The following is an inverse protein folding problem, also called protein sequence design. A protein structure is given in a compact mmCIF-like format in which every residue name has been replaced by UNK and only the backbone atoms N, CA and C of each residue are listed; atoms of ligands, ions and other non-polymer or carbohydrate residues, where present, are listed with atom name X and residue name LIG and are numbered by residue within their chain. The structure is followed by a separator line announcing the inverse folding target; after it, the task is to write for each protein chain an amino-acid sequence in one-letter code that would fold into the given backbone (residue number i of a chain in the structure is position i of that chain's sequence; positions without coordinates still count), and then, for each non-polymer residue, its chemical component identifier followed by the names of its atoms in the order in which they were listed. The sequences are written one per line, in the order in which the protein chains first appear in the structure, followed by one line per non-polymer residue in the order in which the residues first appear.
data_IF_905781053327
#
_entry.id   IF_905781053327
#
_cell.length_a   1.000
_cell.length_b   1.000
_cell.length_c   1.000
_cell.angle_alpha   90.00
_cell.angle_beta   90.00
_cell.angle_gamma   90.00
#
_symmetry.space_group_name_H-M   'P 1'
#
loop_
_entity.id
_entity.type
_entity.pdbx_description
1 polymer ?
#
# COMPACT_ATOMS: atom_id res chain seq x y z
N UNK A 1 2.22 -4.49 48.44
CA UNK A 1 2.69 -6.17 48.06
C UNK A 1 2.24 -6.47 46.69
N UNK A 2 0.69 -6.58 46.23
CA UNK A 2 -0.33 -6.58 45.32
C UNK A 2 0.22 -5.64 44.22
N UNK A 3 0.22 -4.23 43.83
CA UNK A 3 1.20 -3.51 42.87
C UNK A 3 2.40 -3.69 42.29
N UNK A 4 3.19 -4.47 43.43
CA UNK A 4 4.88 -4.55 43.16
C UNK A 4 4.80 -6.04 42.19
N UNK A 5 3.58 -6.70 42.32
CA UNK A 5 3.81 -8.31 41.98
C UNK A 5 3.14 -7.75 40.31
N UNK A 6 2.23 -7.46 40.67
CA UNK A 6 1.25 -6.51 38.94
C UNK A 6 2.31 -5.95 38.05
N UNK A 7 3.46 -5.12 38.29
CA UNK A 7 4.49 -4.04 37.58
C UNK A 7 5.33 -5.19 37.50
N UNK A 8 5.64 -6.48 38.35
CA UNK A 8 6.64 -7.28 37.84
C UNK A 8 5.95 -8.36 37.02
N UNK A 9 4.70 -8.77 36.95
CA UNK A 9 4.08 -9.66 35.61
C UNK A 9 3.98 -8.78 34.16
N UNK A 10 3.43 -7.44 34.45
CA UNK A 10 3.60 -6.62 33.54
C UNK A 10 5.24 -6.20 32.54
N UNK A 11 6.22 -5.85 33.36
CA UNK A 11 7.47 -5.83 32.89
C UNK A 11 8.10 -7.11 32.49
N UNK A 12 7.71 -8.38 32.84
CA UNK A 12 7.74 -9.12 32.15
C UNK A 12 7.03 -9.79 31.11
N UNK A 13 6.20 -9.62 30.87
CA UNK A 13 5.24 -9.71 29.76
C UNK A 13 5.72 -8.58 28.38
N UNK A 14 6.18 -7.61 28.97
CA UNK A 14 6.30 -6.41 27.82
C UNK A 14 8.17 -7.13 27.38
N UNK A 15 8.91 -7.52 28.14
CA UNK A 15 10.19 -7.93 27.89
C UNK A 15 9.77 -9.21 27.14
N UNK A 16 9.17 -9.80 27.18
CA UNK A 16 8.66 -11.02 26.45
C UNK A 16 8.12 -10.82 24.59
N UNK A 17 6.92 -9.72 25.08
CA UNK A 17 6.74 -9.48 23.46
C UNK A 17 7.76 -8.72 23.00
N UNK A 18 8.73 -7.86 23.35
CA UNK A 18 9.89 -7.31 22.72
C UNK A 18 11.05 -8.46 21.90
N UNK A 19 11.52 -9.37 22.56
CA UNK A 19 11.96 -10.49 21.95
C UNK A 19 11.00 -10.99 21.61
N UNK A 20 10.40 -11.68 21.04
CA UNK A 20 9.38 -12.23 20.31
C UNK A 20 9.31 -11.56 18.84
N UNK A 21 9.05 -10.30 18.91
CA UNK A 21 9.33 -9.26 18.11
C UNK A 21 10.78 -9.32 17.33
N UNK A 22 11.74 -8.71 18.28
CA UNK A 22 13.22 -8.92 17.60
C UNK A 22 13.63 -10.40 16.56
N UNK A 23 13.16 -11.42 17.86
CA UNK A 23 13.63 -13.07 17.09
C UNK A 23 12.76 -13.30 15.45
N UNK A 24 11.32 -12.89 15.55
CA UNK A 24 10.32 -12.71 14.05
C UNK A 24 11.42 -11.74 13.02
N UNK A 25 11.87 -10.54 13.51
CA UNK A 25 12.59 -9.99 12.73
C UNK A 25 13.33 -10.32 12.16
N UNK A 26 14.58 -10.78 13.32
CA UNK A 26 15.42 -11.71 12.79
C UNK A 26 14.95 -13.30 12.02
N UNK A 27 14.43 -13.88 11.96
CA UNK A 27 13.87 -15.08 10.74
C UNK A 27 13.61 -14.29 9.65
N UNK A 28 12.47 -12.92 9.30
CA UNK A 28 12.56 -12.93 8.65
C UNK A 28 14.00 -12.41 7.45
N UNK A 29 13.95 -11.71 8.28
CA UNK A 29 15.76 -10.94 7.23
C UNK A 29 16.38 -11.94 6.51
N UNK A 30 16.40 -13.35 7.88
CA UNK A 30 16.99 -14.23 6.97
C UNK A 30 16.67 -14.96 5.85
N UNK A 31 15.49 -14.79 6.12
CA UNK A 31 14.71 -15.55 4.51
C UNK A 31 14.75 -14.56 3.96
N UNK A 32 14.99 -13.57 3.66
CA UNK A 32 14.91 -12.40 2.63
C UNK A 32 16.32 -12.36 1.64
N UNK A 33 17.42 -12.63 2.80
CA UNK A 33 18.80 -12.38 2.15
C UNK A 33 18.99 -13.82 1.30
N UNK A 34 18.13 -14.72 1.76
CA UNK A 34 18.38 -16.43 1.27
C UNK A 34 17.73 -16.45 0.23
N UNK A 35 16.89 -15.31 0.06
CA UNK A 35 15.82 -15.25 -1.37
C UNK A 35 15.64 -14.12 -2.24
N UNK A 36 16.55 -12.86 -1.79
CA UNK A 36 16.57 -11.87 -2.59
C UNK A 36 16.89 -11.84 -4.24
N UNK A 37 17.72 -12.85 -4.19
CA UNK A 37 18.00 -13.45 -5.55
C UNK A 37 17.26 -13.83 -6.76
N UNK A 38 16.05 -14.08 -6.35
CA UNK A 38 14.79 -15.01 -6.70
C UNK A 38 13.81 -13.88 -6.96
N UNK A 39 13.54 -13.17 -6.43
CA UNK A 39 12.56 -11.74 -6.80
C UNK A 39 13.11 -10.68 -5.48
N UNK A 40 13.61 -9.69 -6.68
CA UNK A 40 13.90 -8.13 -5.63
C UNK A 40 12.66 -7.32 -5.24
N UNK A 41 12.44 -6.75 -4.12
CA UNK A 41 11.57 -5.80 -3.54
C UNK A 41 10.77 -5.21 -5.04
N UNK A 42 11.72 -4.77 -5.39
CA UNK A 42 10.92 -3.29 -7.14
C UNK A 42 10.60 -4.66 -7.64
N UNK A 43 10.70 -5.91 -7.78
CA UNK A 43 10.13 -6.72 -9.01
C UNK A 43 8.85 -6.93 -8.32
N UNK A 44 8.94 -7.49 -7.16
CA UNK A 44 7.41 -7.79 -6.15
C UNK A 44 6.81 -6.23 -6.33
N UNK A 45 7.49 -5.40 -5.96
CA UNK A 45 6.46 -4.02 -6.56
C UNK A 45 5.10 -3.95 -7.81
N UNK A 46 6.67 -3.89 -8.36
CA UNK A 46 6.27 -3.68 -9.69
C UNK A 46 5.21 -4.96 -10.71
N UNK A 47 5.48 -5.73 -10.06
CA UNK A 47 4.33 -7.04 -10.67
C UNK A 47 3.22 -6.53 -9.68
N UNK A 48 3.10 -6.53 -8.08
CA UNK A 48 1.47 -5.83 -7.64
C UNK A 48 1.20 -4.43 -8.00
N UNK A 49 1.98 -3.80 -9.09
CA UNK A 49 1.19 -2.30 -9.34
C UNK A 49 0.72 -2.83 -10.74
N UNK A 50 1.20 -3.86 -11.70
CA UNK A 50 0.42 -4.70 -12.58
C UNK A 50 -0.57 -5.16 -12.36
N UNK A 51 -0.91 -5.91 -11.26
CA UNK A 51 -2.15 -6.49 -10.82
C UNK A 51 -2.99 -5.26 -9.76
N UNK A 52 -3.21 -4.87 -9.99
CA UNK A 52 -3.72 -3.80 -9.58
C UNK A 52 -3.66 -3.25 -8.23
N UNK A 53 -2.60 -3.62 -7.44
CA UNK A 53 -1.40 -3.64 -5.95
C UNK A 53 -2.44 -4.65 -5.45
N UNK A 54 -2.64 -5.56 -5.58
CA UNK A 54 -3.12 -6.82 -4.80
C UNK A 54 -2.18 -7.92 -5.68
N UNK A 55 -2.09 -9.03 -4.55
CA UNK A 55 -1.07 -10.15 -5.22
C UNK A 55 -1.52 -11.22 -3.88
N UNK A 56 -1.96 -12.18 -4.49
CA UNK A 56 -1.60 -13.79 -2.91
C UNK A 56 -0.06 -14.44 -3.08
N UNK A 57 0.23 -15.48 -1.87
CA UNK A 57 1.65 -16.21 -1.84
C UNK A 57 1.49 -16.97 -3.29
N UNK A 58 0.70 -17.35 -4.07
CA UNK A 58 0.50 -18.41 -4.46
C UNK A 58 0.71 -17.40 -6.06
N UNK A 59 0.20 -16.38 -6.49
CA UNK A 59 0.09 -15.26 -7.67
C UNK A 59 1.88 -15.12 -7.54
N UNK A 60 2.77 -14.77 -6.18
CA UNK A 60 3.99 -14.31 -6.32
C UNK A 60 4.85 -15.24 -6.94
N UNK A 61 4.21 -16.54 -6.10
CA UNK A 61 5.03 -18.08 -6.41
C UNK A 61 5.11 -18.49 -7.85
N UNK A 62 3.95 -17.85 -8.57
CA UNK A 62 3.70 -18.58 -9.77
C UNK A 62 4.83 -17.26 -10.77
N UNK A 63 4.90 -15.96 -10.44
CA UNK A 63 5.29 -14.90 -11.13
C UNK A 63 6.81 -15.00 -10.66
N UNK A 64 7.33 -15.48 -10.00
CA UNK A 64 8.58 -15.45 -9.41
C UNK A 64 9.67 -17.19 -9.32
N UNK A 65 10.72 -16.82 -8.95
CA UNK A 65 11.65 -17.98 -8.59
C UNK A 65 11.08 -18.44 -6.96
N UNK A 66 10.30 -17.97 -6.59
CA UNK A 66 9.66 -18.18 -4.92
C UNK A 66 9.03 -19.05 -4.88
N UNK A 67 9.51 -20.42 -3.63
CA UNK A 67 8.09 -21.16 -3.35
C UNK A 67 7.44 -20.46 -2.77
N UNK A 68 5.78 -21.25 -2.95
CA UNK A 68 4.81 -20.01 -1.87
C UNK A 68 5.05 -19.85 -0.54
N UNK A 69 5.82 -20.82 -0.18
CA UNK A 69 6.05 -20.56 1.45
C UNK A 69 7.04 -19.23 1.35
N UNK A 70 8.26 -19.30 0.77
CA UNK A 70 9.21 -17.98 0.25
C UNK A 70 8.11 -16.78 0.17
N UNK A 71 7.33 -16.63 -0.43
CA UNK A 71 6.59 -15.86 -1.41
C UNK A 71 5.56 -15.16 0.01
N UNK A 72 5.04 -16.35 0.74
CA UNK A 72 4.21 -15.92 2.22
C UNK A 72 5.07 -15.14 2.67
N UNK A 73 6.61 -15.64 3.19
CA UNK A 73 7.60 -14.99 3.88
C UNK A 73 7.64 -13.24 3.80
N UNK A 74 7.77 -13.47 2.36
CA UNK A 74 8.25 -12.13 1.34
C UNK A 74 7.66 -11.52 1.87
N UNK A 75 5.97 -11.41 1.49
CA UNK A 75 4.72 -10.63 1.76
C UNK A 75 4.41 -10.16 3.11
N UNK A 76 4.86 -11.71 3.97
CA UNK A 76 4.87 -10.85 5.70
C UNK A 76 5.62 -10.05 5.96
N UNK A 77 7.49 -9.87 5.60
CA UNK A 77 8.12 -9.23 5.89
C UNK A 77 7.64 -7.78 5.26
N UNK A 78 7.29 -7.41 3.77
CA UNK A 78 7.82 -6.66 3.29
C UNK A 78 6.22 -5.41 3.83
N UNK A 79 5.02 -6.62 4.41
CA UNK A 79 3.69 -5.92 5.67
C UNK A 79 4.55 -5.30 6.65
N UNK A 80 4.70 -5.99 7.56
CA UNK A 80 5.75 -5.65 8.89
C UNK A 80 6.77 -4.46 8.53
N UNK A 81 7.28 -4.31 7.44
CA UNK A 81 7.67 -2.47 7.36
C UNK A 81 7.23 -2.13 6.78
N UNK A 82 6.18 -2.63 6.22
CA UNK A 82 5.05 -1.41 6.79
C UNK A 82 4.48 -1.06 4.89
N UNK A 83 5.40 -1.55 4.30
CA UNK A 83 4.78 -1.23 2.32
C UNK A 83 3.41 -2.03 1.96
N UNK A 84 3.41 -2.88 2.89
CA UNK A 84 2.22 -3.42 2.25
C UNK A 84 1.16 -4.08 3.20
N UNK A 85 0.02 -4.04 2.87
CA UNK A 85 -1.55 -4.23 3.95
C UNK A 85 -1.67 -5.72 3.90
N UNK A 86 -1.50 -6.54 4.71
CA UNK A 86 -2.03 -7.94 4.78
C UNK A 86 -3.81 -7.84 5.15
N UNK A 87 -4.76 -8.57 4.32
CA UNK A 87 -6.22 -8.37 4.49
C UNK A 87 -6.50 -10.01 4.21
N UNK A 88 -7.57 -9.70 5.21
CA UNK A 88 -7.71 -11.53 5.81
C UNK A 88 -9.29 -11.20 5.17
N UNK A 89 -10.06 -12.71 5.08
CA UNK A 89 -11.63 -12.92 4.81
C UNK A 89 -12.10 -12.88 6.34
N UNK A 90 -13.45 -12.28 6.33
CA UNK A 90 -13.23 -12.18 7.85
C UNK A 90 -13.77 -13.71 8.88
N UNK A 91 -12.98 -14.43 8.69
CA UNK A 91 -12.73 -16.27 9.23
C UNK A 91 -11.48 -16.04 10.10
N UNK A 92 -10.63 -14.92 10.17
CA UNK A 92 -8.94 -14.90 10.59
C UNK A 92 -8.30 -15.88 10.77
N UNK A 93 -8.62 -17.16 10.17
CA UNK A 93 -7.72 -17.87 9.24
C UNK A 93 -7.36 -18.47 8.11
N UNK A 94 -7.86 -17.62 6.99
CA UNK A 94 -7.69 -17.59 5.56
C UNK A 94 -6.10 -17.35 5.01
N UNK A 95 -6.00 -17.70 3.74
CA UNK A 95 -4.82 -17.12 2.75
C UNK A 95 -5.34 -15.49 2.82
N UNK A 96 -4.50 -14.69 3.12
CA UNK A 96 -4.88 -13.30 3.20
C UNK A 96 -4.48 -12.62 1.69
N UNK A 97 -5.06 -11.71 1.06
CA UNK A 97 -4.52 -10.93 0.28
C UNK A 97 -3.55 -9.88 0.50
N UNK A 98 -2.36 -9.66 -0.31
CA UNK A 98 -1.29 -8.36 -0.03
C UNK A 98 -1.89 -6.99 -0.81
N UNK A 99 -1.73 -6.22 -0.09
CA UNK A 99 -2.23 -5.20 -1.04
C UNK A 99 -1.10 -4.06 -0.80
N UNK A 100 -0.30 -3.99 -1.68
CA UNK A 100 0.73 -2.20 -1.76
C UNK A 100 -0.06 -1.00 -1.57
N UNK A 101 0.40 -0.42 -0.29
CA UNK A 101 -0.37 0.52 0.13
C UNK A 101 -0.09 1.78 -0.87
N UNK A 102 0.83 1.94 -1.64
CA UNK A 102 1.18 3.04 -2.44
C UNK A 102 1.05 3.17 -3.83
N UNK A 103 0.81 4.00 -4.50
CA UNK A 103 1.04 3.88 -5.98
C UNK A 103 2.98 4.14 -6.36
N UNK A 104 3.36 3.26 -7.45
CA UNK A 104 4.55 3.63 -7.65
C UNK A 104 4.67 3.92 -9.01
N UNK A 105 5.64 4.36 -9.60
CA UNK A 105 6.31 4.54 -10.74
C UNK A 105 6.42 3.38 -11.53
N UNK A 106 5.71 3.19 -12.81
CA UNK A 106 5.76 2.19 -13.62
C UNK A 106 6.72 2.75 -15.15
N UNK A 107 8.03 2.89 -14.81
CA UNK A 107 8.87 3.31 -16.23
C UNK A 107 9.45 2.28 -16.49
N UNK A 108 10.20 2.27 -17.53
CA UNK A 108 10.82 0.87 -18.23
C UNK A 108 12.51 1.62 -18.19
N UNK A 109 12.66 2.56 -17.60
CA UNK A 109 13.66 3.66 -17.53
C UNK A 109 14.41 3.14 -16.04
N UNK A 110 14.05 2.29 -15.53
CA UNK A 110 14.75 1.78 -13.99
C UNK A 110 14.39 0.75 -13.90
N UNK A 111 15.59 0.68 -12.73
CA UNK A 111 16.36 1.54 -11.71
C UNK A 111 17.52 2.81 -12.09
N UNK A 112 17.47 3.88 -11.68
CA UNK A 112 18.25 4.41 -11.82
C UNK A 112 19.54 4.11 -10.64
N UNK A 113 20.70 4.40 -11.09
CA UNK A 113 21.94 4.31 -10.44
C UNK A 113 21.84 5.27 -9.00
N UNK A 114 22.44 4.90 -7.76
CA UNK A 114 22.31 5.33 -6.59
C UNK A 114 23.86 5.86 -5.93
N UNK A 115 24.84 4.80 -6.35
CA UNK A 115 26.19 5.12 -5.96
C UNK A 115 26.58 6.12 -6.75
N UNK A 116 27.08 6.88 -5.52
CA UNK A 116 27.73 8.16 -5.93
C UNK A 116 27.09 9.42 -5.96
N UNK A 117 25.82 9.28 -5.70
CA UNK A 117 25.10 10.36 -5.97
C UNK A 117 25.17 11.47 -4.66
N UNK A 118 25.29 12.69 -4.92
CA UNK A 118 24.67 13.42 -3.67
C UNK A 118 23.14 13.26 -2.85
N UNK A 119 22.64 13.72 -1.78
CA UNK A 119 21.60 14.16 -1.34
C UNK A 119 21.01 14.97 -2.54
N UNK A 120 21.20 15.83 -3.16
CA UNK A 120 20.75 16.77 -4.17
C UNK A 120 20.33 16.12 -5.44
N UNK A 121 21.44 15.17 -6.01
CA UNK A 121 21.13 14.37 -6.86
C UNK A 121 19.70 13.37 -6.68
N UNK A 122 19.97 12.52 -5.89
CA UNK A 122 18.99 11.94 -5.15
C UNK A 122 17.48 12.69 -5.70
N UNK A 123 17.23 13.13 -4.87
CA UNK A 123 15.99 14.52 -5.26
C UNK A 123 16.05 15.05 -6.05
N UNK A 124 16.31 15.16 -7.08
CA UNK A 124 16.62 15.23 -8.27
C UNK A 124 16.10 14.39 -9.23
N UNK A 125 16.97 13.05 -9.27
CA UNK A 125 16.02 11.54 -9.70
C UNK A 125 15.10 11.22 -9.32
N UNK A 126 14.47 11.51 -7.92
CA UNK A 126 12.92 11.20 -7.38
C UNK A 126 12.19 11.77 -8.11
N UNK A 127 12.23 13.62 -8.43
CA UNK A 127 11.14 14.55 -8.83
C UNK A 127 11.22 14.21 -10.25
N UNK A 128 12.46 13.67 -10.90
CA UNK A 128 11.83 13.17 -12.27
C UNK A 128 10.69 11.97 -12.49
N UNK A 129 10.29 10.97 -11.38
CA UNK A 129 9.70 10.19 -11.27
C UNK A 129 8.28 10.37 -10.30
N UNK A 130 8.27 11.59 -9.28
CA UNK A 130 7.53 12.14 -8.56
C UNK A 130 6.73 13.27 -8.97
N UNK A 131 5.25 13.60 -9.05
CA UNK A 131 4.70 14.73 -9.75
C UNK A 131 4.42 15.75 -8.06
N UNK A 132 4.35 14.93 -6.62
CA UNK A 132 3.63 15.67 -5.89
C UNK A 132 4.66 15.91 -4.38
N UNK A 133 5.60 15.81 -5.16
CA UNK A 133 6.96 16.17 -3.60
C UNK A 133 6.91 14.62 -3.07
N UNK A 134 5.67 13.87 -2.74
CA UNK A 134 6.26 13.12 -1.64
C UNK A 134 7.05 12.03 -1.85
N UNK A 135 7.58 11.60 -0.95
CA UNK A 135 8.07 10.30 -1.12
C UNK A 135 7.53 8.98 0.04
N UNK A 136 7.74 7.80 -0.98
CA UNK A 136 7.22 7.00 -0.05
C UNK A 136 8.50 5.66 -0.41
N UNK A 137 8.71 4.70 0.70
CA UNK A 137 9.38 3.69 0.68
C UNK A 137 9.75 2.88 -0.55
N UNK A 138 8.24 2.48 -1.25
CA UNK A 138 7.84 1.91 -2.10
C UNK A 138 8.53 2.80 -3.61
N UNK A 139 8.12 3.62 -3.91
CA UNK A 139 8.89 4.67 -4.87
C UNK A 139 10.70 4.66 -4.82
N UNK A 140 10.96 4.44 -3.61
CA UNK A 140 12.45 4.51 -3.50
C UNK A 140 13.12 3.25 -3.56
N UNK A 141 12.34 1.62 -3.36
CA UNK A 141 12.68 0.91 -3.82
C UNK A 141 12.01 0.38 -5.75
N UNK A 142 11.72 1.12 -6.22
CA UNK A 142 11.45 1.22 -7.43
C UNK A 142 12.14 1.85 -8.40
N UNK A 143 12.31 3.16 -7.83
CA UNK A 143 13.72 4.07 -8.46
C UNK A 143 14.74 3.80 -8.41
N UNK A 144 15.43 3.16 -7.29
CA UNK A 144 16.87 2.68 -7.11
C UNK A 144 16.88 1.27 -6.98
N UNK A 145 15.79 0.34 -7.23
CA UNK A 145 16.11 -0.92 -7.12
C UNK A 145 16.57 -1.78 -6.04
N UNK A 146 16.51 -0.64 -5.02
CA UNK A 146 17.47 -1.05 -3.87
C UNK A 146 16.12 -2.00 -3.09
N UNK A 147 16.62 -2.66 -2.14
CA UNK A 147 15.97 -3.22 -0.88
C UNK A 147 14.89 -2.60 -0.21
N UNK A 148 13.89 -2.57 0.87
CA UNK A 148 13.16 -1.82 1.38
C UNK A 148 14.28 -1.41 2.69
N UNK A 149 14.90 -2.21 3.35
CA UNK A 149 16.07 -1.68 4.11
C UNK A 149 16.74 -0.54 4.10
N UNK A 150 17.29 -0.64 2.66
CA UNK A 150 18.27 0.74 2.13
C UNK A 150 17.11 1.64 1.41
N UNK A 151 15.81 1.44 1.34
CA UNK A 151 14.87 2.66 1.16
C UNK A 151 14.55 3.43 2.27
N UNK A 152 14.37 2.71 3.22
CA UNK A 152 14.33 3.54 4.77
C UNK A 152 15.70 3.90 5.17
N UNK A 153 16.63 3.52 5.56
CA UNK A 153 17.87 4.58 5.23
C UNK A 153 18.26 5.51 4.77
N UNK A 154 18.13 5.31 3.12
CA UNK A 154 18.15 6.88 2.39
C UNK A 154 16.50 7.62 3.01
N UNK A 155 15.48 7.36 3.16
CA UNK A 155 14.76 7.81 3.71
C UNK A 155 15.09 8.98 4.94
N UNK A 156 15.67 8.15 5.88
CA UNK A 156 16.24 8.50 6.91
C UNK A 156 17.49 9.55 6.61
N UNK A 157 18.38 9.45 5.59
CA UNK A 157 19.14 9.93 5.44
C UNK A 157 18.85 11.59 4.66
N UNK A 158 18.13 11.10 3.92
CA UNK A 158 17.32 12.45 3.07
C UNK A 158 16.92 13.22 4.28
N UNK A 159 16.42 12.85 5.24
CA UNK A 159 15.64 13.60 6.52
C UNK A 159 16.42 14.07 7.13
N UNK A 160 17.73 13.30 7.92
CA UNK A 160 18.72 13.96 8.48
C UNK A 160 19.32 15.32 7.52
N UNK A 161 19.69 15.39 6.32
CA UNK A 161 20.39 16.29 5.45
C UNK A 161 18.99 17.25 4.71
N UNK A 162 18.06 17.25 5.96
CA UNK A 162 17.04 18.57 5.51
C UNK A 162 16.48 18.56 3.96
N UNK A 163 16.39 17.56 3.40
CA UNK A 163 16.02 17.37 1.92
C UNK A 163 14.47 16.98 1.85
N UNK A 164 14.19 16.02 3.31
CA UNK A 164 12.62 15.73 3.53
C UNK A 164 12.17 16.54 4.94
N UNK A 165 10.99 16.89 4.52
CA UNK A 165 10.08 17.00 5.78
C UNK A 165 9.28 16.11 6.00
N UNK A 166 9.20 15.26 7.01
CA UNK A 166 7.92 14.63 7.51
C UNK A 166 6.37 15.53 8.30
N UNK A 167 5.96 15.02 7.41
CA UNK A 167 4.42 15.41 7.91
C UNK A 167 3.48 14.55 8.15
N UNK A 168 2.03 14.91 8.40
CA UNK A 168 1.30 14.16 8.87
C UNK A 168 -0.19 14.61 7.80
N UNK A 169 -0.78 13.48 7.44
CA UNK A 169 -1.83 13.52 6.53
C UNK A 169 -3.34 13.79 7.85
N UNK A 170 -4.30 13.91 7.31
CA UNK A 170 -6.03 13.70 7.80
C UNK A 170 -6.24 12.84 8.42
N UNK A 171 -5.34 11.70 7.95
CA UNK A 171 -5.64 10.44 8.77
C UNK A 171 -4.64 10.01 9.91
N UNK A 172 -4.08 11.04 9.73
CA UNK A 172 -2.75 11.09 10.96
C UNK A 172 -1.67 10.10 10.45
N UNK A 173 -1.37 9.39 9.28
CA UNK A 173 -0.35 8.66 8.71
C UNK A 173 0.67 9.70 8.44
N UNK A 174 1.91 9.36 8.43
CA UNK A 174 3.19 9.70 7.97
C UNK A 174 3.59 10.11 6.36
N UNK A 175 3.79 11.30 6.20
CA UNK A 175 4.28 11.47 5.13
C UNK A 175 5.64 12.27 4.87
N UNK A 176 6.31 12.14 3.90
CA UNK A 176 7.92 12.22 3.55
C UNK A 176 7.53 13.39 2.66
N UNK A 177 7.88 14.61 2.79
CA UNK A 177 7.87 15.90 1.28
C UNK A 177 9.22 16.07 0.84
N UNK A 178 9.08 16.50 -0.23
CA UNK A 178 10.83 17.35 -0.21
C UNK A 178 10.68 18.83 -0.08
N UNK A 179 11.77 18.87 0.85
CA UNK A 179 11.98 20.21 0.78
C UNK A 179 12.75 21.09 -0.76
N UNK A 180 11.90 22.01 -0.72
CA UNK A 180 12.82 23.04 -2.13
C UNK A 180 12.51 24.42 -1.59
N UNK A 181 13.91 24.66 -2.05
CA UNK A 181 14.43 26.11 -1.70
C UNK A 181 14.49 26.81 -3.16
N UNK A 182 13.15 27.94 -3.13
CA UNK A 182 12.89 29.32 -4.34
C UNK A 182 12.15 28.63 -5.71
N UNK A 183 11.51 28.52 -6.02
CA UNK A 183 10.35 29.21 -7.34
C UNK A 183 9.45 28.30 -7.88
N UNK A 184 8.14 28.85 -7.24
CA UNK A 184 6.50 28.43 -7.42
C UNK A 184 6.06 27.10 -6.85
N UNK A 185 5.26 27.42 -6.24
CA UNK A 185 4.05 26.37 -5.81
C UNK A 185 3.90 25.95 -4.39
N UNK A 186 3.27 25.95 -3.70
CA UNK A 186 2.72 25.24 -2.42
C UNK A 186 2.95 23.80 -2.60
N UNK A 187 3.82 23.30 -1.50
CA UNK A 187 4.36 21.95 -1.84
C UNK A 187 2.40 21.31 -1.68
N UNK A 188 1.84 20.18 -2.99
CA UNK A 188 1.10 19.82 -2.70
C UNK A 188 0.86 18.60 -2.06
N UNK A 189 -0.01 18.31 -1.02
CA UNK A 189 0.07 17.05 -0.39
C UNK A 189 -1.03 16.36 -0.90
N UNK A 190 -0.83 15.16 -1.27
CA UNK A 190 -1.68 14.07 -1.44
C UNK A 190 -2.85 14.17 -0.19
N UNK A 191 -3.86 15.03 -0.54
CA UNK A 191 -5.09 13.87 -0.23
C UNK A 191 -6.09 13.05 -0.61
N UNK A 192 -5.57 12.79 -1.76
CA UNK A 192 -5.98 11.31 -2.84
C UNK A 192 -4.56 10.64 -3.88
N UNK A 193 -4.88 9.33 -4.08
CA UNK A 193 -3.85 8.68 -4.80
C UNK A 193 -4.17 9.44 -6.34
N UNK A 194 -3.27 9.56 -7.01
CA UNK A 194 -3.17 9.71 -8.56
C UNK A 194 -3.79 9.49 -9.43
N UNK A 195 -4.89 10.38 -10.11
CA UNK A 195 -5.98 10.25 -11.38
C UNK A 195 -4.42 11.13 -12.48
N UNK A 196 -3.97 10.04 -13.42
CA UNK A 196 -3.29 10.12 -14.67
C UNK A 196 -3.53 11.38 -14.81
N UNK A 197 -2.39 12.36 -15.63
CA UNK A 197 -2.74 13.13 -16.30
C UNK A 197 -3.03 12.80 -18.23
N UNK A 198 -4.31 12.72 -18.12
CA UNK A 198 -4.76 12.61 -20.05
C UNK A 198 -4.15 13.67 -20.51
N UNK A 199 -3.68 13.42 -22.18
CA UNK A 199 -3.45 14.16 -23.01
C UNK A 199 -5.00 15.26 -22.99
N UNK A 200 -5.15 16.43 -22.92
CA UNK A 200 -6.44 17.39 -22.69
C UNK A 200 -7.06 17.37 -23.79
N UNK A 201 -8.18 16.51 -23.49
CA UNK A 201 -9.58 17.11 -24.35
C UNK A 201 -10.01 17.68 -23.61
N UNK A 202 -10.76 19.10 -24.02
CA UNK A 202 -11.54 19.85 -23.38
C UNK A 202 -12.91 19.26 -22.89
N UNK A 203 -12.84 19.07 -21.40
CA UNK A 203 -14.47 18.49 -21.01
C UNK A 203 -14.89 19.07 -19.86
N UNK A 204 -16.35 19.12 -19.96
CA UNK A 204 -17.05 20.53 -19.46
C UNK A 204 -16.80 20.08 -17.71
N UNK A 205 -16.92 21.07 -17.34
CA UNK A 205 -16.53 21.23 -15.42
C UNK A 205 -17.48 20.22 -15.19
N UNK A 206 -16.63 19.33 -14.24
CA UNK A 206 -17.33 17.90 -13.54
C UNK A 206 -17.38 18.55 -11.88
N UNK A 207 -18.86 19.08 -11.74
CA UNK A 207 -19.20 18.91 -10.13
C UNK A 207 -19.01 18.00 -9.41
N UNK A 208 -18.14 17.77 -8.64
CA UNK A 208 -17.56 16.77 -7.18
C UNK A 208 -19.32 16.34 -7.09
N UNK A 209 -19.48 14.85 -8.06
CA UNK A 209 -20.14 14.21 -7.67
C UNK A 209 -20.17 13.24 -6.23
N UNK A 210 -21.17 13.98 -5.31
CA UNK A 210 -21.10 12.86 -3.81
C UNK A 210 -22.10 11.49 -4.74
N UNK A 211 -21.27 9.97 -4.58
CA UNK A 211 -21.81 8.95 -5.16
C UNK A 211 -22.91 9.25 -4.26
N UNK A 212 -24.24 8.75 -4.40
CA UNK A 212 -25.41 8.83 -3.27
C UNK A 212 -25.39 6.98 -3.16
N UNK A 213 -25.48 6.46 -1.76
CA UNK A 213 -25.26 5.54 -0.94
C UNK A 213 -26.07 4.57 -1.91
N UNK A 214 -27.51 4.92 -2.07
CA UNK A 214 -28.76 4.14 -3.19
C UNK A 214 -28.20 3.62 -4.32
N UNK A 215 -27.42 4.45 -4.93
CA UNK A 215 -26.77 4.14 -6.27
C UNK A 215 -25.58 2.64 -6.44
N UNK A 216 -24.83 2.60 -4.99
CA UNK A 216 -23.83 1.58 -4.64
C UNK A 216 -25.14 0.67 -3.84
N UNK A 217 -25.69 0.89 -3.76
CA UNK A 217 -27.08 -0.40 -2.93
C UNK A 217 -27.59 -1.20 -4.46
N UNK A 218 -27.80 -0.51 -5.13
CA UNK A 218 -29.00 -0.81 -6.60
C UNK A 218 -27.72 -1.90 -6.97
N UNK A 219 -26.45 -0.75 -7.44
CA UNK A 219 -25.77 -1.60 -7.98
C UNK A 219 -25.21 -3.02 -7.42
N UNK A 220 -24.56 -3.11 -6.46
CA UNK A 220 -24.92 -4.06 -5.44
C UNK A 220 -26.05 -5.35 -5.62
N UNK A 221 -26.99 -4.92 -5.90
CA UNK A 221 -28.51 -5.52 -5.73
C UNK A 221 -28.23 -6.25 -7.05
N UNK A 222 -28.17 -5.43 -8.09
CA UNK A 222 -27.89 -5.75 -9.66
C UNK A 222 -26.83 -6.97 -9.84
N UNK A 223 -25.77 -6.84 -8.97
CA UNK A 223 -24.80 -7.86 -9.42
C UNK A 223 -24.49 -8.73 -8.29
N UNK A 224 -25.72 -9.31 -7.78
CA UNK A 224 -26.06 -10.16 -7.17
C UNK A 224 -25.49 -10.26 -5.45
N UNK A 225 -25.28 -8.85 -5.33
CA UNK A 225 -24.93 -8.65 -3.84
C UNK A 225 -23.67 -8.62 -3.55
N UNK A 226 -22.85 -8.08 -4.73
CA UNK A 226 -21.59 -8.48 -5.01
C UNK A 226 -20.46 -6.89 -5.77
N UNK A 227 -20.01 -7.05 -4.96
CA UNK A 227 -19.39 -5.22 -5.84
C UNK A 227 -17.76 -5.37 -5.61
N UNK A 228 -17.05 -5.25 -6.30
CA UNK A 228 -15.69 -4.61 -6.42
C UNK A 228 -15.24 -3.20 -6.95
N UNK A 229 -14.15 -2.77 -6.12
CA UNK A 229 -13.95 -1.34 -6.44
C UNK A 229 -13.93 -0.77 -8.10
N UNK A 230 -13.48 -1.70 -8.84
CA UNK A 230 -13.51 -1.94 -10.78
C UNK A 230 -14.55 -1.71 -11.13
N UNK A 231 -15.34 -2.90 -10.58
CA UNK A 231 -16.84 -2.75 -11.40
C UNK A 231 -17.56 -1.47 -11.15
N UNK A 232 -17.20 -0.96 -9.48
CA UNK A 232 -17.90 0.03 -9.08
C UNK A 232 -17.53 1.45 -10.10
N UNK A 233 -16.05 1.70 -10.40
CA UNK A 233 -15.50 2.57 -11.10
C UNK A 233 -15.99 2.34 -12.95
N UNK A 234 -16.20 1.05 -13.51
CA UNK A 234 -17.17 1.35 -14.34
C UNK A 234 -18.12 1.59 -14.79
N UNK A 235 -18.83 1.61 -13.81
CA UNK A 235 -20.73 1.59 -13.69
C UNK A 235 -20.78 3.09 -13.52
N UNK A 236 -19.97 3.86 -12.14
CA UNK A 236 -20.61 4.68 -11.92
C UNK A 236 -19.30 6.18 -12.45
N UNK A 237 -18.45 5.63 -13.78
CA UNK A 237 -17.72 6.49 -14.07
C UNK A 237 -16.75 7.67 -13.13
N UNK A 238 -16.11 6.81 -11.82
CA UNK A 238 -15.71 7.78 -10.80
C UNK A 238 -13.73 6.87 -11.07
N UNK A 239 -13.60 7.46 -10.27
CA UNK A 239 -12.02 7.51 -10.26
C UNK A 239 -11.70 5.75 -9.28
N UNK A 240 -11.03 4.98 -9.29
CA UNK A 240 -10.44 4.03 -8.47
C UNK A 240 -10.55 4.07 -7.07
N UNK A 241 -9.92 5.35 -6.14
CA UNK A 241 -9.81 5.96 -5.22
C UNK A 241 -11.38 5.99 -4.65
N UNK A 242 -11.80 6.82 -5.37
CA UNK A 242 -13.49 7.20 -5.16
C UNK A 242 -13.89 6.20 -4.51
N UNK A 243 -14.02 4.96 -5.94
CA UNK A 243 -14.88 4.03 -5.78
C UNK A 243 -14.03 3.02 -4.42
N UNK A 244 -12.80 2.57 -4.19
CA UNK A 244 -12.27 1.97 -3.15
C UNK A 244 -13.00 2.65 -1.55
N UNK A 245 -12.71 4.11 -1.52
CA UNK A 245 -13.38 4.73 0.04
C UNK A 245 -14.77 4.69 0.33
N UNK A 246 -15.61 4.58 -1.20
CA UNK A 246 -16.62 4.84 -1.28
C UNK A 246 -17.06 3.13 -0.58
N UNK A 247 -16.83 2.16 -0.99
CA UNK A 247 -16.73 0.83 -0.44
C UNK A 247 -16.34 0.29 0.97
N UNK A 248 -15.27 0.91 1.42
CA UNK A 248 -14.52 0.85 2.56
C UNK A 248 -15.70 1.98 3.20
N UNK A 249 -16.02 2.72 3.18
CA UNK A 249 -17.11 3.38 4.03
C UNK A 249 -18.27 2.60 4.15
N UNK A 250 -18.82 1.93 3.52
CA UNK A 250 -20.02 1.22 3.41
C UNK A 250 -19.99 0.42 4.28
N UNK A 251 -18.73 -0.30 3.95
CA UNK A 251 -18.31 -1.63 4.86
C UNK A 251 -17.66 -1.30 6.29
N UNK A 252 -16.87 -0.19 6.80
CA UNK A 252 -17.37 0.41 8.03
C UNK A 252 -18.54 0.64 8.70
N UNK A 253 -19.29 1.19 8.08
CA UNK A 253 -21.08 1.36 8.71
C UNK A 253 -21.91 -0.27 8.73
N UNK A 254 -21.22 -0.92 8.64
CA UNK A 254 -22.11 -2.50 8.43
C UNK A 254 -22.63 -2.85 7.04
N UNK A 255 -22.97 -2.09 6.12
CA UNK A 255 -23.28 -2.69 4.85
C UNK A 255 -22.93 -3.72 4.09
N UNK A 256 -21.85 -3.54 3.96
CA UNK A 256 -21.42 -4.61 2.98
C UNK A 256 -20.14 -5.30 4.16
N UNK A 257 -19.78 -6.66 4.29
CA UNK A 257 -18.99 -7.51 4.40
C UNK A 257 -17.90 -7.66 3.11
N UNK A 258 -16.21 -7.00 4.01
CA UNK A 258 -15.31 -8.04 2.58
C UNK A 258 -14.76 -9.63 2.63
N UNK A 259 -15.30 -9.93 1.33
CA UNK A 259 -14.64 -11.39 0.78
C UNK A 259 -13.33 -11.50 -0.27
N UNK A 260 -12.72 -12.44 -0.19
CA UNK A 260 -12.08 -12.37 -0.58
C UNK A 260 -11.73 -13.73 -1.88
N UNK A 261 -12.16 -13.38 -3.14
CA UNK A 261 -11.99 -14.49 -3.94
C UNK A 261 -10.13 -14.51 -4.45
N UNK A 262 -10.12 -15.95 -3.74
CA UNK A 262 -8.56 -16.00 -3.53
C UNK A 262 -8.09 -16.42 -5.01
N UNK A 263 -8.63 -17.13 -6.01
CA UNK A 263 -8.85 -17.44 -7.15
C UNK A 263 -8.37 -16.74 -8.62
N UNK A 264 -8.63 -15.14 -8.25
CA UNK A 264 -8.81 -13.80 -8.68
C UNK A 264 -7.77 -12.74 -8.22
N UNK A 265 -7.33 -13.02 -7.08
CA UNK A 265 -6.95 -11.90 -5.90
C UNK A 265 -7.70 -10.83 -5.99
N UNK A 266 -8.79 -10.90 -5.95
CA UNK A 266 -9.94 -9.86 -6.04
C UNK A 266 -10.27 -9.63 -4.36
N UNK A 267 -10.65 -8.63 -4.13
CA UNK A 267 -11.40 -7.67 -2.72
C UNK A 267 -12.92 -7.59 -3.43
N UNK A 268 -13.68 -8.49 -2.79
CA UNK A 268 -14.97 -7.81 -3.35
C UNK A 268 -15.88 -7.90 -1.91
N UNK A 269 -16.98 -6.74 -2.08
CA UNK A 269 -17.66 -5.89 -1.23
C UNK A 269 -18.74 -6.57 -1.33
N UNK A 270 -19.40 -7.28 0.06
CA UNK A 270 -20.68 -8.53 -0.20
C UNK A 270 -21.92 -7.68 0.29
N UNK A 271 -22.96 -7.51 0.00
CA UNK A 271 -24.13 -6.92 0.86
C UNK A 271 -24.05 -8.08 1.97
N UNK A 272 -24.80 -7.66 3.21
CA UNK A 272 -24.79 -7.97 4.09
C UNK A 272 -26.03 -8.35 4.50
N UNK A 273 -27.17 -7.79 3.99
CA UNK A 273 -28.49 -7.96 4.01
C UNK A 273 -28.82 -8.60 2.90
N UNK A 274 -28.96 -9.97 3.04
CA UNK A 274 -29.10 -10.84 1.57
C UNK A 274 -30.80 -11.00 1.52
N UNK A 275 -31.44 -10.03 2.47
CA UNK A 275 -32.82 -10.03 2.06
C UNK A 275 -33.34 -8.62 0.92
N UNK A 276 -32.22 -8.22 0.65
CA UNK A 276 -32.64 -6.88 -0.48
C UNK A 276 -32.00 -7.70 -1.67
N UNK A 277 -31.75 -9.05 -1.93
CA UNK A 277 -31.61 -9.84 -3.41
C UNK A 277 -32.43 -10.47 -3.48
N UNK A 278 -34.08 -10.53 -2.85
CA UNK A 278 -34.81 -11.54 -3.38
C UNK A 278 -34.86 -13.34 -3.17
#
# INVERSE_FOLDING_TARGET
MKGLVLIGVLTIMILLIVVIVLLSKKYYQRIYEETKHKASDADIFKLMAKANHFITKEQLATATALTEKEAGIRLNYLAMEGALRHLYDGSGMGSGIYQLKEGIPLFDSLPAQQQGLSEQEIIDVILLHVDDYQVTIAELVVIFGINIYEAKSLMNRLKKAGKLTMLYNQGFQKIYVINKPIGSTKPILREQPRKKDRIKIELPEQEKIKIPDAEVLQLAIDHKGRLTPTLLCIKLKISMDEAKRKLENLHEQGVFKMAIDEKNALLEYQIRDRSLLG
#
